data_IF_961598122133
#
_entry.id   IF_961598122133
#
_cell.length_a   1.000
_cell.length_b   1.000
_cell.length_c   1.000
_cell.angle_alpha   90.00
_cell.angle_beta   90.00
_cell.angle_gamma   90.00
#
_symmetry.space_group_name_H-M   'P 1'
#
loop_
_entity.id
_entity.type
_entity.pdbx_description
1 polymer ?
#
# COMPACT_ATOMS: atom_id res chain seq x y z
N UNK A 1 -27.30 23.16 -31.42
CA UNK A 1 -27.02 22.05 -31.54
C UNK A 1 -25.51 21.78 -32.10
N UNK A 2 -25.06 22.44 -32.97
CA UNK A 2 -23.55 21.50 -32.99
C UNK A 2 -22.10 21.84 -32.53
N UNK A 3 -22.43 23.20 -31.61
CA UNK A 3 -21.70 23.26 -30.42
C UNK A 3 -21.80 22.50 -29.26
N UNK A 4 -22.75 21.93 -28.97
CA UNK A 4 -22.97 20.80 -27.84
C UNK A 4 -22.74 19.25 -28.51
N UNK A 5 -22.34 19.06 -29.52
CA UNK A 5 -21.98 17.58 -30.15
C UNK A 5 -20.22 17.95 -30.22
N UNK A 6 -19.60 18.67 -30.53
CA UNK A 6 -18.99 19.24 -30.28
C UNK A 6 -17.90 19.03 -28.84
N UNK A 7 -18.67 19.27 -28.24
CA UNK A 7 -18.07 19.60 -26.61
C UNK A 7 -18.31 18.30 -26.05
N UNK A 8 -19.61 17.64 -25.96
CA UNK A 8 -19.49 15.79 -25.91
C UNK A 8 -18.46 15.39 -26.52
N UNK A 9 -18.16 15.38 -28.17
CA UNK A 9 -16.89 14.75 -28.45
C UNK A 9 -15.60 14.81 -27.58
N UNK A 10 -15.53 15.81 -27.20
CA UNK A 10 -14.31 16.40 -26.89
C UNK A 10 -14.11 15.90 -25.19
N UNK A 11 -14.72 15.82 -24.41
CA UNK A 11 -15.10 15.16 -23.32
C UNK A 11 -15.10 13.24 -23.07
N UNK A 12 -15.47 13.01 -23.84
CA UNK A 12 -15.28 11.63 -24.33
C UNK A 12 -13.85 10.95 -24.93
N UNK A 13 -12.98 11.91 -25.39
CA UNK A 13 -12.00 11.70 -25.64
C UNK A 13 -11.18 12.20 -24.86
N UNK A 14 -11.35 12.72 -24.11
CA UNK A 14 -10.81 13.23 -22.51
C UNK A 14 -10.70 11.95 -21.72
N UNK A 15 -11.86 11.75 -21.23
CA UNK A 15 -12.58 9.95 -20.82
C UNK A 15 -11.28 9.32 -21.18
N UNK A 16 -11.69 9.00 -22.67
CA UNK A 16 -10.76 7.80 -22.86
C UNK A 16 -9.02 8.21 -22.69
N UNK A 17 -8.54 9.32 -23.12
CA UNK A 17 -7.15 9.21 -22.57
C UNK A 17 -6.71 9.57 -20.86
N UNK A 18 -7.96 9.80 -20.28
CA UNK A 18 -7.64 9.44 -18.92
C UNK A 18 -7.45 7.46 -18.62
N UNK A 19 -7.84 7.25 -19.19
CA UNK A 19 -8.24 5.11 -19.05
C UNK A 19 -6.95 4.83 -19.63
N UNK A 20 -6.51 5.31 -20.88
CA UNK A 20 -5.27 4.92 -21.43
C UNK A 20 -4.00 5.28 -20.37
N UNK A 21 -4.17 6.62 -19.70
CA UNK A 21 -3.08 7.05 -18.85
C UNK A 21 -2.90 5.34 -17.47
N UNK A 22 -4.07 4.27 -17.34
CA UNK A 22 -4.30 3.84 -16.24
C UNK A 22 -3.42 2.37 -16.62
N UNK A 23 -4.26 2.35 -17.87
CA UNK A 23 -4.01 1.05 -18.82
C UNK A 23 -2.15 1.07 -19.42
N UNK A 24 -1.80 2.41 -19.59
CA UNK A 24 -0.40 2.18 -19.62
C UNK A 24 0.47 2.23 -18.41
N UNK A 25 0.33 2.87 -17.38
CA UNK A 25 1.09 2.21 -16.34
C UNK A 25 0.95 0.94 -15.34
N UNK A 26 -0.14 0.35 -16.10
CA UNK A 26 -0.21 -1.27 -15.39
C UNK A 26 0.20 -1.76 -16.29
N UNK A 27 0.45 -1.84 -17.43
CA UNK A 27 1.12 -2.32 -18.75
C UNK A 27 2.51 -2.27 -18.07
N UNK A 28 3.04 -1.13 -18.29
CA UNK A 28 4.65 -0.98 -17.64
C UNK A 28 4.68 -1.52 -16.67
N UNK A 29 4.33 -1.65 -15.23
CA UNK A 29 4.53 -2.16 -14.53
C UNK A 29 3.99 -3.89 -14.78
N UNK A 30 3.31 -4.62 -14.97
CA UNK A 30 3.09 -5.81 -15.92
C UNK A 30 4.17 -6.60 -16.57
N UNK A 31 5.17 -5.24 -17.49
CA UNK A 31 6.26 -6.18 -17.96
C UNK A 31 7.69 -5.32 -17.28
N UNK A 32 7.43 -5.16 -16.34
CA UNK A 32 8.58 -4.92 -15.33
C UNK A 32 9.23 -5.89 -14.39
N UNK A 33 10.26 -7.12 -14.42
CA UNK A 33 10.60 -8.17 -14.00
C UNK A 33 11.47 -7.53 -12.46
N UNK A 34 11.60 -6.45 -12.15
CA UNK A 34 12.16 -6.09 -11.30
C UNK A 34 10.89 -5.84 -10.30
N UNK A 35 9.96 -5.58 -10.63
CA UNK A 35 8.75 -4.97 -9.91
C UNK A 35 8.21 -6.51 -9.69
N UNK A 36 8.09 -7.25 -10.76
CA UNK A 36 7.36 -8.50 -10.38
C UNK A 36 8.65 -9.54 -8.99
N UNK A 37 9.50 -9.64 -9.02
CA UNK A 37 10.19 -9.92 -7.97
C UNK A 37 10.05 -9.36 -6.61
N UNK A 38 10.25 -8.26 -6.26
CA UNK A 38 9.91 -7.28 -5.79
C UNK A 38 8.13 -7.91 -4.86
N UNK A 39 7.60 -8.11 -5.91
CA UNK A 39 6.20 -8.35 -5.34
C UNK A 39 5.92 -10.08 -4.40
N UNK A 40 7.00 -10.48 -5.38
CA UNK A 40 7.05 -12.21 -5.48
C UNK A 40 7.96 -12.55 -3.63
N UNK A 41 8.58 -11.81 -3.64
CA UNK A 41 9.58 -11.19 -2.38
C UNK A 41 8.75 -10.84 -1.14
N UNK A 42 7.70 -10.00 -1.38
CA UNK A 42 6.48 -9.80 -0.43
C UNK A 42 5.50 -10.85 -0.03
N UNK A 43 5.25 -11.27 -1.05
CA UNK A 43 4.18 -12.49 -0.73
C UNK A 43 5.08 -13.56 -0.35
N UNK A 44 6.17 -13.92 -0.15
CA UNK A 44 6.80 -14.40 0.64
C UNK A 44 7.39 -14.17 2.53
N UNK A 45 7.47 -13.03 2.10
CA UNK A 45 7.69 -12.26 3.49
C UNK A 45 6.25 -12.31 4.32
N UNK A 46 4.93 -12.27 3.61
CA UNK A 46 3.47 -12.76 4.57
C UNK A 46 3.04 -13.99 4.46
N UNK A 47 4.06 -14.65 3.30
CA UNK A 47 3.26 -15.90 3.89
C UNK A 47 4.32 -16.53 5.22
N UNK A 48 5.64 -16.15 5.37
CA UNK A 48 6.51 -16.37 6.38
C UNK A 48 5.74 -16.14 7.51
N UNK A 49 5.77 -14.82 7.63
CA UNK A 49 5.04 -13.85 8.92
C UNK A 49 3.78 -15.23 9.78
N UNK A 50 2.91 -15.03 8.93
CA UNK A 50 1.51 -15.77 8.98
C UNK A 50 1.53 -16.98 9.35
N UNK A 51 2.99 -17.74 8.80
CA UNK A 51 2.92 -19.42 9.58
C UNK A 51 3.71 -19.34 10.60
N UNK A 52 4.74 -18.20 10.96
CA UNK A 52 5.29 -18.06 12.37
C UNK A 52 4.56 -17.43 13.41
N UNK A 53 3.22 -17.24 13.32
CA UNK A 53 2.40 -16.04 13.79
C UNK A 53 2.06 -14.76 13.96
N UNK A 54 2.97 -14.50 13.28
CA UNK A 54 3.26 -12.99 12.91
C UNK A 54 1.99 -12.15 12.40
N UNK A 55 2.03 -10.83 12.23
CA UNK A 55 0.83 -9.81 11.95
C UNK A 55 1.59 -8.60 11.31
N UNK A 56 0.83 -8.20 10.01
CA UNK A 56 0.61 -7.39 9.54
C UNK A 56 -0.08 -6.08 9.89
N UNK A 57 1.29 -4.80 9.52
CA UNK A 57 0.38 -3.39 9.68
C UNK A 57 0.18 -2.52 8.78
N UNK A 58 -0.40 -1.75 8.38
CA UNK A 58 -0.93 -1.02 7.03
C UNK A 58 -0.85 0.34 7.39
N UNK A 59 -0.13 1.38 6.69
CA UNK A 59 -0.50 2.71 6.45
C UNK A 59 -0.38 3.56 5.51
N UNK A 60 -1.13 4.96 5.54
CA UNK A 60 -0.63 5.57 4.15
C UNK A 60 -1.54 6.79 4.57
N UNK A 61 -1.40 7.75 3.65
CA UNK A 61 -2.74 9.41 4.11
C UNK A 61 -3.50 9.34 2.80
N UNK A 62 -4.61 9.88 3.04
CA UNK A 62 -5.57 10.15 1.96
C UNK A 62 -6.02 8.95 1.56
N UNK A 63 -5.91 8.90 -0.08
CA UNK A 63 -6.18 7.74 -1.38
C UNK A 63 -5.49 6.42 -0.16
N UNK A 64 -4.20 6.55 0.00
CA UNK A 64 -3.52 5.46 0.56
C UNK A 64 -3.94 5.14 2.18
N UNK A 65 -4.51 6.20 2.53
CA UNK A 65 -5.13 5.73 4.30
C UNK A 65 -6.39 4.40 3.41
N UNK A 66 -7.17 4.94 2.73
CA UNK A 66 -8.17 3.73 2.24
C UNK A 66 -7.39 2.39 2.07
N UNK A 67 -6.51 2.49 0.24
CA UNK A 67 -5.96 1.28 0.61
C UNK A 67 -5.56 0.59 1.70
N UNK A 68 -5.26 1.07 2.26
CA UNK A 68 -4.61 0.64 4.20
C UNK A 68 -5.95 -0.22 4.26
N UNK A 69 -6.68 0.52 4.33
CA UNK A 69 -7.99 -0.13 5.03
C UNK A 69 -8.41 -1.15 4.09
N UNK A 70 -8.85 -1.26 2.87
CA UNK A 70 -9.36 -2.34 2.06
C UNK A 70 -8.17 -3.32 2.40
N UNK A 71 -6.59 -3.36 1.99
CA UNK A 71 -5.69 -4.38 2.22
C UNK A 71 -5.96 -5.20 3.93
N UNK A 72 -6.24 -4.82 4.33
CA UNK A 72 -6.23 -5.03 5.77
C UNK A 72 -7.76 -6.18 5.72
N UNK A 73 -8.60 -5.24 4.97
CA UNK A 73 -10.20 -6.36 4.95
C UNK A 73 -9.76 -7.47 3.80
N UNK A 74 -9.07 -7.51 2.79
CA UNK A 74 -8.83 -8.74 2.45
C UNK A 74 -8.37 -9.57 3.14
N UNK A 75 -7.30 -9.06 4.10
CA UNK A 75 -6.54 -10.24 4.45
C UNK A 75 -7.55 -10.74 6.04
N UNK A 76 -8.15 -9.78 6.67
CA UNK A 76 -8.83 -10.20 8.22
C UNK A 76 -9.87 -11.02 7.59
N UNK A 77 -10.58 -10.75 6.16
CA UNK A 77 -12.34 -10.89 6.15
C UNK A 77 -11.12 -12.61 5.40
N UNK A 78 -11.98 -12.56 4.09
CA UNK A 78 -11.60 -13.40 2.71
C UNK A 78 -11.16 -12.90 1.44
N UNK A 79 -10.12 -13.10 0.67
CA UNK A 79 -9.98 -12.72 -0.75
C UNK A 79 -10.91 -13.88 -1.83
N UNK A 80 -10.36 -14.60 -2.17
CA UNK A 80 -11.32 -15.78 -3.30
C UNK A 80 -11.68 -17.11 -2.65
N UNK A 81 -10.67 -17.19 -1.61
CA UNK A 81 -11.15 -18.49 -0.81
C UNK A 81 -11.86 -18.75 0.75
N UNK A 82 -12.73 -19.56 1.34
CA UNK A 82 -13.24 -19.35 2.22
C UNK A 82 -12.34 -20.27 3.16
N UNK A 83 -11.94 -18.98 4.20
CA UNK A 83 -10.45 -19.55 5.30
C UNK A 83 -10.74 -19.02 6.42
N UNK A 84 -10.22 -19.20 7.36
CA UNK A 84 -9.53 -18.38 9.02
C UNK A 84 -8.87 -17.04 8.65
N UNK A 85 -9.49 -16.11 8.79
CA UNK A 85 -9.17 -14.43 9.04
C UNK A 85 -7.48 -14.51 9.25
N UNK A 86 -6.56 -13.57 8.28
CA UNK A 86 -5.58 -13.19 8.44
C UNK A 86 -5.22 -12.33 9.33
N UNK A 87 -4.33 -11.97 10.28
CA UNK A 87 -4.11 -11.43 11.66
C UNK A 87 -3.38 -9.56 10.62
N UNK A 88 -4.44 -8.85 10.12
CA UNK A 88 -3.59 -7.62 9.84
C UNK A 88 -4.84 -6.57 10.26
N UNK A 89 -3.72 -4.92 10.34
CA UNK A 89 -4.33 -3.86 11.30
C UNK A 89 -4.23 -2.66 10.51
N UNK A 90 -4.99 -2.17 10.37
CA UNK A 90 -4.67 -0.52 9.28
C UNK A 90 -4.55 0.64 10.23
N UNK A 91 -3.61 0.89 10.45
CA UNK A 91 -2.84 2.50 11.56
C UNK A 91 -4.31 3.51 11.22
N UNK A 92 -5.20 3.01 10.06
CA UNK A 92 -5.46 4.92 9.48
C UNK A 92 -7.23 4.72 9.95
N UNK A 93 -7.72 3.46 10.79
CA UNK A 93 -8.61 3.23 11.39
C UNK A 93 -9.30 3.89 12.64
N UNK A 94 -8.16 3.94 13.75
CA UNK A 94 -8.54 4.74 15.03
C UNK A 94 -8.76 6.14 15.26
N UNK A 95 -9.78 6.50 15.21
CA UNK A 95 -9.78 8.40 14.74
C UNK A 95 -9.71 8.47 16.33
N UNK A 96 -9.44 7.68 17.17
CA UNK A 96 -9.31 8.63 18.64
C UNK A 96 -7.46 8.36 18.90
N UNK A 97 -7.28 7.37 18.67
CA UNK A 97 -5.41 7.57 18.31
C UNK A 97 -5.26 8.41 17.45
N UNK A 98 -5.45 8.27 16.22
CA UNK A 98 -5.18 9.84 15.24
C UNK A 98 -5.53 10.82 15.60
N UNK A 99 -6.63 11.37 16.47
CA UNK A 99 -7.03 12.40 16.50
C UNK A 99 -6.10 12.83 18.53
N UNK A 100 -5.98 12.29 18.97
CA UNK A 100 -5.30 12.11 20.26
C UNK A 100 -3.78 12.52 19.82
N UNK A 101 -2.91 11.45 19.31
CA UNK A 101 -1.62 11.78 18.77
C UNK A 101 -1.75 12.79 18.05
N UNK A 102 -2.69 13.08 17.49
CA UNK A 102 -2.25 14.30 16.19
C UNK A 102 -2.43 15.13 16.87
N UNK A 103 -3.14 15.33 18.21
CA UNK A 103 -3.56 16.91 18.68
C UNK A 103 -2.18 17.20 19.41
N UNK A 104 -1.74 15.85 20.39
CA UNK A 104 -0.34 15.77 21.53
C UNK A 104 1.23 15.95 21.01
N UNK A 105 1.21 15.57 19.51
CA UNK A 105 2.99 15.28 19.28
C UNK A 105 2.47 15.53 17.58
N UNK A 106 1.77 16.16 16.94
CA UNK A 106 1.51 16.51 15.41
C UNK A 106 1.54 14.83 14.51
N UNK A 107 0.99 15.59 13.24
CA UNK A 107 0.00 14.85 12.30
C UNK A 107 1.50 13.50 11.76
N UNK A 108 3.07 13.75 12.14
CA UNK A 108 3.87 13.30 11.48
C UNK A 108 3.98 11.80 13.07
N UNK A 109 3.63 12.20 14.04
CA UNK A 109 3.85 10.94 14.69
C UNK A 109 2.55 9.72 14.65
N UNK A 110 1.45 10.37 14.20
CA UNK A 110 0.18 9.46 14.36
C UNK A 110 0.30 7.69 13.80
N UNK A 111 1.30 7.32 13.17
CA UNK A 111 1.68 5.88 12.72
C UNK A 111 2.64 5.50 13.60
N UNK A 112 3.60 6.54 14.02
CA UNK A 112 5.20 6.01 14.45
C UNK A 112 4.61 5.31 16.06
N UNK A 113 4.16 6.76 16.60
CA UNK A 113 3.64 5.79 17.76
C UNK A 113 2.52 4.32 17.80
N UNK A 114 1.77 3.99 16.91
CA UNK A 114 1.00 2.87 16.66
C UNK A 114 2.08 1.73 16.50
N UNK A 115 2.83 2.47 15.83
CA UNK A 115 4.31 1.45 15.32
C UNK A 115 5.11 0.85 16.63
N UNK A 116 5.36 2.14 17.65
CA UNK A 116 5.85 1.97 18.95
C UNK A 116 4.96 0.94 19.93
N UNK A 117 4.00 0.67 19.71
CA UNK A 117 2.86 0.29 20.40
C UNK A 117 2.68 -1.19 20.53
N UNK A 118 2.88 -1.40 18.91
CA UNK A 118 2.20 -2.74 18.13
C UNK A 118 2.72 -3.41 17.83
N UNK A 119 3.82 -3.12 16.87
CA UNK A 119 4.78 -3.77 15.94
C UNK A 119 5.89 -4.20 16.66
N UNK A 120 5.85 -5.72 16.30
CA UNK A 120 7.08 -6.61 17.05
C UNK A 120 8.37 -6.87 16.08
N UNK A 121 9.16 -7.66 15.87
CA UNK A 121 10.30 -8.16 15.73
C UNK A 121 9.38 -9.74 14.92
N UNK A 122 9.81 -9.84 13.32
CA UNK A 122 8.82 -10.70 12.23
C UNK A 122 8.06 -10.19 11.90
N UNK A 123 7.09 -9.34 12.70
CA UNK A 123 5.73 -8.63 11.76
C UNK A 123 6.57 -7.93 10.40
N UNK A 124 5.08 -7.43 9.50
CA UNK A 124 5.31 -6.76 8.60
C UNK A 124 4.74 -5.55 8.52
N UNK A 125 5.39 -4.87 8.02
CA UNK A 125 5.09 -3.30 8.08
C UNK A 125 4.46 -2.66 6.77
N UNK A 126 3.60 -2.54 6.05
CA UNK A 126 3.41 -1.63 4.64
C UNK A 126 3.25 -0.21 5.23
N UNK A 127 4.17 0.60 4.21
CA UNK A 127 3.71 2.07 4.35
C UNK A 127 3.57 2.06 2.89
N UNK A 128 2.29 2.82 2.89
CA UNK A 128 1.58 3.46 0.81
C UNK A 128 1.86 4.89 1.00
N UNK A 129 3.08 5.08 -0.08
CA UNK A 129 2.97 7.16 -0.09
C UNK A 129 3.25 7.16 -1.72
N UNK A 130 2.47 7.62 -2.64
CA UNK A 130 2.38 7.83 -3.59
C UNK A 130 3.71 8.84 -4.02
N UNK A 131 3.88 9.43 -3.42
CA UNK A 131 5.13 11.03 -3.14
C UNK A 131 6.45 10.13 -3.06
N UNK A 132 6.32 9.20 -1.82
CA UNK A 132 7.37 8.49 -1.24
C UNK A 132 8.41 9.42 -0.06
N UNK A 133 7.24 10.23 -0.14
CA UNK A 133 7.94 11.41 1.24
C UNK A 133 7.51 12.32 2.62
N UNK A 134 6.26 10.95 2.61
CA UNK A 134 5.04 11.35 3.44
C UNK A 134 5.67 10.86 4.65
N UNK A 135 6.11 12.20 5.62
CA UNK A 135 7.24 11.85 6.99
C UNK A 135 6.81 10.94 7.90
N UNK A 136 5.11 10.57 8.30
CA UNK A 136 4.58 10.16 8.98
C UNK A 136 4.85 8.55 8.65
N UNK A 137 5.01 7.75 7.51
CA UNK A 137 4.94 6.95 6.84
C UNK A 137 6.40 6.53 7.24
N UNK A 138 7.50 7.52 6.77
CA UNK A 138 9.12 7.60 6.64
C UNK A 138 9.32 6.96 7.97
N UNK A 139 8.63 7.89 8.83
CA UNK A 139 9.30 7.54 10.51
C UNK A 139 8.66 6.38 11.52
N UNK A 140 7.10 5.79 10.30
CA UNK A 140 6.83 4.53 11.35
C UNK A 140 7.62 3.22 10.42
N UNK A 141 7.80 3.03 9.43
CA UNK A 141 8.83 2.61 8.97
C UNK A 141 9.87 2.01 9.01
N UNK A 142 10.80 3.18 9.51
CA UNK A 142 12.18 3.17 10.23
C UNK A 142 12.07 2.66 11.85
N UNK A 143 11.43 2.90 12.29
CA UNK A 143 10.97 2.83 13.84
C UNK A 143 10.33 0.96 13.63
N UNK A 144 9.51 0.45 12.67
CA UNK A 144 9.36 -0.29 12.56
C UNK A 144 10.47 -1.39 11.93
N UNK A 145 11.48 -0.93 11.16
CA UNK A 145 12.82 -1.56 10.85
C UNK A 145 13.86 -1.90 12.22
N UNK A 146 13.73 -0.54 12.99
CA UNK A 146 15.05 -0.87 13.84
C UNK A 146 14.27 -2.04 14.71
N UNK A 147 12.91 -2.15 15.17
CA UNK A 147 12.23 -3.34 16.11
C UNK A 147 12.52 -4.38 15.44
N UNK A 148 12.90 -4.78 14.41
CA UNK A 148 12.96 -6.16 13.61
C UNK A 148 11.87 -6.42 12.82
N UNK A 149 10.80 -5.72 12.43
CA UNK A 149 9.87 -5.98 11.64
C UNK A 149 10.49 -5.68 10.23
N UNK A 150 9.48 -6.68 8.93
CA UNK A 150 10.09 -6.67 7.55
C UNK A 150 8.95 -5.23 7.26
N UNK A 151 9.63 -4.20 6.36
CA UNK A 151 9.39 -2.69 5.96
C UNK A 151 8.95 -3.02 4.74
N UNK A 152 7.93 -2.79 4.01
CA UNK A 152 7.31 -2.86 2.79
C UNK A 152 7.01 -1.13 2.18
N UNK A 153 7.35 -1.00 1.21
CA UNK A 153 6.93 0.23 0.74
C UNK A 153 6.16 0.36 -0.56
N UNK A 154 5.03 0.70 -0.77
CA UNK A 154 4.35 0.85 -1.47
C UNK A 154 4.55 2.60 -2.06
N UNK A 155 5.62 2.79 -3.52
CA UNK A 155 6.02 3.74 -3.33
C UNK A 155 5.54 4.34 -4.56
N UNK A 156 5.78 5.57 -4.72
CA UNK A 156 5.68 6.17 -5.91
C UNK A 156 6.61 7.20 -7.00
N UNK A 157 6.66 7.21 -7.80
CA UNK A 157 8.22 8.73 -8.23
C UNK A 157 8.73 8.08 -8.25
N UNK A 158 10.37 8.49 -7.67
CA UNK A 158 11.28 7.69 -7.21
C UNK A 158 11.65 7.02 -5.94
N UNK A 159 10.39 7.08 -5.15
CA UNK A 159 10.83 6.14 -3.93
C UNK A 159 10.78 7.34 -2.67
N UNK A 160 11.26 8.69 -3.38
CA UNK A 160 11.56 9.58 -2.09
C UNK A 160 12.65 8.83 -0.51
N UNK A 161 12.08 9.15 0.29
CA UNK A 161 12.75 9.28 1.66
C UNK A 161 12.36 7.59 1.87
N UNK A 162 10.67 7.53 2.25
CA UNK A 162 10.50 6.34 1.98
C UNK A 162 11.27 4.82 1.88
N UNK A 163 11.81 4.80 0.75
CA UNK A 163 12.75 4.04 0.18
C UNK A 163 13.69 3.78 0.63
N UNK A 164 14.94 4.42 1.21
CA UNK A 164 15.61 4.02 2.89
C UNK A 164 15.17 3.73 3.89
N UNK A 165 14.05 3.48 4.21
CA UNK A 165 13.48 2.93 4.72
C UNK A 165 12.65 1.83 4.80
N UNK A 166 12.36 1.23 3.71
CA UNK A 166 12.09 0.02 3.36
C UNK A 166 13.10 -1.41 3.10
N UNK A 167 12.90 -2.47 3.26
CA UNK A 167 13.68 -3.60 2.95
C UNK A 167 13.12 -3.91 1.39
N UNK A 168 11.81 -3.98 1.21
CA UNK A 168 11.03 -4.20 -0.05
C UNK A 168 10.29 -3.38 -0.09
N UNK A 169 11.31 -2.10 -1.17
CA UNK A 169 10.45 -0.90 -2.16
C UNK A 169 10.10 -1.31 -3.37
N UNK A 170 8.55 -1.28 -3.55
CA UNK A 170 8.14 -1.76 -4.53
C UNK A 170 8.26 0.03 -4.98
N UNK A 171 8.32 0.71 -6.04
CA UNK A 171 8.70 1.92 -6.22
C UNK A 171 7.96 1.60 -8.22
N UNK A 172 6.45 2.87 -8.07
CA UNK A 172 6.26 2.96 -9.33
C UNK A 172 6.60 4.11 -10.21
N UNK A 173 7.78 3.82 -10.66
CA UNK A 173 7.76 5.28 -11.63
C UNK A 173 7.19 5.78 -12.55
N UNK A 174 6.12 6.57 -12.27
CA UNK A 174 5.06 7.37 -13.16
C UNK A 174 4.56 8.90 -12.37
N UNK A 175 4.31 9.57 -13.58
CA UNK A 175 4.24 11.17 -13.24
C UNK A 175 2.95 11.49 -12.48
N UNK A 176 1.49 10.82 -12.31
CA UNK A 176 0.75 10.65 -12.28
C UNK A 176 -0.08 10.27 -10.57
N UNK A 177 -0.10 10.55 -9.77
CA UNK A 177 -0.45 10.46 -8.64
C UNK A 177 -1.58 9.24 -8.60
N UNK A 178 -2.90 9.52 -8.95
CA UNK A 178 -4.33 8.26 -8.95
C UNK A 178 -3.28 7.20 -9.82
N UNK A 179 -2.51 7.06 -10.93
CA UNK A 179 -2.52 5.86 -11.13
C UNK A 179 -1.46 5.34 -10.48
N UNK A 180 -0.69 5.91 -10.18
CA UNK A 180 0.71 5.04 -8.83
C UNK A 180 -0.76 4.38 -7.99
N UNK A 181 -1.67 5.19 -7.69
CA UNK A 181 -1.95 4.49 -6.61
C UNK A 181 -3.27 3.59 -7.11
N UNK A 182 -3.51 3.65 -8.51
CA UNK A 182 -4.29 2.11 -9.08
C UNK A 182 -3.49 0.84 -9.27
N UNK A 183 -2.08 1.20 -9.29
CA UNK A 183 -0.86 0.53 -9.55
C UNK A 183 -1.04 -0.35 -7.69
N UNK A 184 -0.65 0.35 -7.22
CA UNK A 184 -0.95 0.15 -5.57
C UNK A 184 -2.23 -1.09 -5.14
N UNK A 185 -3.12 -0.60 -5.66
CA UNK A 185 -3.91 -1.77 -5.44
C UNK A 185 -4.18 -2.83 -5.88
N UNK A 186 -3.70 -2.87 -7.61
CA UNK A 186 -3.57 -3.85 -8.41
C UNK A 186 -2.27 -4.68 -7.49
N UNK A 187 -1.44 -4.23 -7.23
CA UNK A 187 -0.14 -4.96 -6.49
C UNK A 187 -0.86 -5.77 -4.84
N UNK A 188 -2.02 -4.79 -4.39
CA UNK A 188 -2.17 -5.47 -3.18
C UNK A 188 -3.28 -6.83 -3.25
N UNK A 189 -4.09 -6.71 -4.41
CA UNK A 189 -4.74 -7.83 -5.08
C UNK A 189 -4.25 -9.03 -5.03
N UNK A 190 -3.07 -8.93 -6.30
CA UNK A 190 -2.77 -9.69 -6.38
C UNK A 190 -1.97 -10.40 -5.61
N UNK A 191 -1.31 -9.70 -4.50
CA UNK A 191 -0.34 -10.62 -3.17
C UNK A 191 -1.56 -11.12 -2.30
N UNK A 192 -2.69 -10.83 -2.22
CA UNK A 192 -3.78 -11.34 -1.58
C UNK A 192 -4.23 -12.32 -1.73
N UNK A 193 -4.11 -12.89 -3.25
CA UNK A 193 -4.61 -13.82 -3.98
C UNK A 193 -3.53 -14.98 -4.02
N UNK A 194 -2.15 -14.30 -3.89
CA UNK A 194 -0.84 -15.38 -4.11
C UNK A 194 -0.90 -15.68 -2.68
N UNK A 195 -0.56 -14.61 -1.80
CA UNK A 195 -0.33 -15.32 -0.14
C UNK A 195 -1.82 -16.45 0.34
N UNK A 196 -3.21 -15.99 -0.12
CA UNK A 196 -3.94 -16.61 0.36
C UNK A 196 -4.18 -18.49 -0.32
N UNK A 197 -3.97 -18.24 -1.28
CA UNK A 197 -3.61 -19.98 -2.19
C UNK A 197 -2.45 -20.47 -1.56
N UNK A 198 -1.68 -20.25 -1.22
CA UNK A 198 -0.37 -20.49 -0.55
C UNK A 198 -0.12 -20.94 0.65
N UNK A 199 -1.09 -20.10 1.56
CA UNK A 199 -1.57 -20.94 3.01
C UNK A 199 -2.63 -21.92 2.93
N UNK A 200 -3.18 -22.05 1.89
CA UNK A 200 -4.61 -22.62 2.08
C UNK A 200 -5.34 -23.94 1.07
N UNK A 201 -4.36 -24.02 -0.10
CA UNK A 201 -4.42 -24.98 -1.19
C UNK A 201 -2.79 -25.66 -0.77
#
# INVERSE_FOLDING_TARGET
MENNIIGEKIMKNEIKKKFMFSIECKTKVANDEKIIGQVEEVCNALIKCYKEGHRVYIMGNGGSAADAQHFAAELVGRYMLERKGLPAVAFTTDTSILTAVGNDYGYDDVFRRQTEALVEKGDVVFGISTSGNSKNVYDALKLAQEKGAITVGFLGKTGGTCKKVCNIPIVIEYPRTPNIQEVHEMIMHTICEIVEKKLYE
#
